data_IF_936064046252
#
_entry.id   IF_936064046252
#
_cell.length_a   1.000
_cell.length_b   1.000
_cell.length_c   1.000
_cell.angle_alpha   90.00
_cell.angle_beta   90.00
_cell.angle_gamma   90.00
#
_symmetry.space_group_name_H-M   'P 1'
#
loop_
_entity.id
_entity.type
_entity.pdbx_description
1 polymer ?
#
# COMPACT_ATOMS: atom_id res chain seq x y z
N UNK A 1 -5.76 9.63 7.75
CA UNK A 1 -5.85 10.30 9.05
C UNK A 1 -7.30 11.55 9.57
N UNK A 2 -7.83 11.73 8.29
CA UNK A 2 -8.82 12.65 8.00
C UNK A 2 -10.00 12.51 9.07
N UNK A 3 -10.63 11.28 9.52
CA UNK A 3 -11.48 10.70 10.28
C UNK A 3 -11.18 11.00 11.57
N UNK A 4 -9.83 10.36 12.14
CA UNK A 4 -9.00 10.79 13.34
C UNK A 4 -8.97 12.77 13.80
N UNK A 5 -8.62 13.22 12.93
CA UNK A 5 -8.46 14.59 13.07
C UNK A 5 -9.78 14.70 13.36
N UNK A 6 -10.83 14.71 12.55
CA UNK A 6 -12.19 15.41 12.57
C UNK A 6 -12.85 14.70 14.14
N UNK A 7 -13.15 13.20 14.42
CA UNK A 7 -13.22 13.05 15.70
C UNK A 7 -12.45 14.00 17.06
N UNK A 8 -11.35 13.80 17.09
CA UNK A 8 -10.27 14.38 17.63
C UNK A 8 -10.82 15.97 18.03
N UNK A 9 -10.85 16.89 16.85
CA UNK A 9 -11.40 18.03 17.02
C UNK A 9 -12.83 18.02 17.60
N UNK A 10 -13.81 17.29 17.00
CA UNK A 10 -15.05 17.32 17.84
C UNK A 10 -14.96 17.24 19.52
N UNK A 11 -14.04 16.20 19.83
CA UNK A 11 -13.74 15.85 21.62
C UNK A 11 -13.20 17.29 22.04
N UNK A 12 -13.00 18.28 21.26
CA UNK A 12 -12.33 19.41 22.16
C UNK A 12 -10.32 18.98 21.90
N UNK A 13 -10.23 17.95 21.32
CA UNK A 13 -8.72 17.66 20.95
C UNK A 13 -7.99 18.45 20.29
N UNK A 14 -7.25 19.42 19.89
CA UNK A 14 -6.46 20.19 19.13
C UNK A 14 -4.87 19.74 18.70
N UNK A 15 -4.81 18.99 19.47
CA UNK A 15 -3.39 18.18 19.42
C UNK A 15 -3.04 17.87 17.79
N UNK A 16 -1.73 18.09 17.13
CA UNK A 16 -1.61 17.71 15.82
C UNK A 16 -0.95 16.31 15.75
N UNK A 17 -0.20 16.00 17.31
CA UNK A 17 0.37 14.46 17.77
C UNK A 17 -0.15 13.60 16.88
N UNK A 18 0.52 12.88 16.00
CA UNK A 18 0.30 11.74 15.38
C UNK A 18 -0.63 11.59 14.39
N UNK A 19 -1.42 13.38 13.53
CA UNK A 19 -1.68 13.89 12.07
C UNK A 19 -0.94 14.35 11.46
N UNK A 20 0.50 14.37 11.39
CA UNK A 20 1.25 14.82 10.36
C UNK A 20 1.30 13.80 9.32
N UNK A 21 1.85 14.04 8.55
CA UNK A 21 2.09 13.12 7.21
C UNK A 21 3.38 13.42 6.46
N UNK A 22 3.32 13.30 5.66
CA UNK A 22 5.24 13.86 4.88
C UNK A 22 4.65 14.31 3.36
N UNK A 23 5.74 15.05 2.92
CA UNK A 23 5.81 15.42 1.93
C UNK A 23 5.85 14.41 0.79
N UNK A 24 5.03 14.49 -0.60
CA UNK A 24 5.63 13.07 -1.65
C UNK A 24 6.26 13.61 -2.60
N UNK A 25 6.80 15.10 -2.64
CA UNK A 25 7.76 15.77 -3.48
C UNK A 25 8.86 14.81 -3.75
N UNK A 26 10.07 14.51 -4.05
CA UNK A 26 10.89 13.99 -4.14
C UNK A 26 11.18 12.67 -3.84
N UNK A 27 9.98 12.39 -3.37
CA UNK A 27 9.36 10.89 -2.59
C UNK A 27 9.77 9.75 -3.85
N UNK A 28 10.15 8.51 -3.51
CA UNK A 28 9.33 7.69 -4.86
C UNK A 28 8.75 6.91 -4.48
N UNK A 29 7.89 6.43 -6.18
CA UNK A 29 6.99 5.95 -5.67
C UNK A 29 7.23 4.40 -6.61
N UNK A 30 6.97 3.02 -6.17
CA UNK A 30 7.39 1.81 -6.98
C UNK A 30 6.04 1.27 -7.39
N UNK A 31 5.82 1.01 -8.55
CA UNK A 31 4.50 0.46 -9.29
C UNK A 31 4.95 -0.33 -9.63
N UNK A 32 3.93 -1.97 -8.92
CA UNK A 32 4.35 -3.42 -9.16
C UNK A 32 2.98 -3.82 -10.49
N UNK A 33 2.86 -3.43 -11.59
CA UNK A 33 1.94 -3.50 -12.80
C UNK A 33 1.86 -2.43 -13.52
N UNK A 34 2.32 -2.49 -14.90
CA UNK A 34 1.59 -0.97 -15.89
C UNK A 34 0.85 -1.03 -16.42
N UNK A 35 -0.33 -1.76 -15.80
CA UNK A 35 -1.59 -1.98 -16.77
C UNK A 35 -2.70 -0.24 -16.86
N UNK A 36 -3.49 -0.19 -17.68
CA UNK A 36 -4.46 1.11 -17.61
C UNK A 36 -4.60 1.95 -16.07
N UNK A 37 -4.95 1.25 -15.18
CA UNK A 37 -4.87 2.16 -13.97
C UNK A 37 -3.77 2.42 -13.39
N UNK A 38 -2.91 1.40 -13.58
CA UNK A 38 -1.15 2.38 -13.47
C UNK A 38 -1.01 3.44 -13.42
N UNK A 39 -0.73 3.55 -14.84
CA UNK A 39 -0.69 4.18 -15.86
C UNK A 39 -1.10 5.85 -15.64
N UNK A 40 -2.76 5.67 -14.95
CA UNK A 40 -3.25 7.07 -14.57
C UNK A 40 -2.70 7.45 -13.28
N UNK A 41 -2.91 6.34 -12.64
CA UNK A 41 -1.49 6.63 -10.98
C UNK A 41 -0.47 7.27 -11.22
N UNK A 42 0.63 7.01 -12.41
CA UNK A 42 1.52 7.15 -12.36
C UNK A 42 1.75 8.78 -12.74
N UNK A 43 0.96 9.00 -13.87
CA UNK A 43 0.38 10.69 -14.18
C UNK A 43 0.26 12.12 -12.80
N UNK A 44 -0.65 11.30 -12.28
CA UNK A 44 -0.83 11.95 -10.85
C UNK A 44 0.12 11.91 -9.67
N UNK A 45 0.81 11.13 -9.66
CA UNK A 45 2.14 10.52 -8.90
C UNK A 45 3.19 11.49 -8.98
N UNK A 46 3.32 11.49 -10.59
CA UNK A 46 4.33 13.05 -11.26
C UNK A 46 3.97 14.05 -10.97
N UNK A 47 2.29 14.11 -11.08
CA UNK A 47 2.27 16.06 -10.57
C UNK A 47 2.39 16.01 -9.13
N UNK A 48 2.65 15.39 -8.30
CA UNK A 48 3.10 15.31 -7.00
C UNK A 48 4.53 15.66 -6.98
N UNK A 49 5.11 15.42 -8.15
CA UNK A 49 6.71 15.39 -7.89
C UNK A 49 7.61 14.08 -7.50
N UNK A 50 6.75 13.38 -7.97
CA UNK A 50 7.22 11.92 -7.06
C UNK A 50 8.06 11.60 -8.58
N UNK A 51 9.25 10.40 -7.66
CA UNK A 51 9.69 9.68 -9.14
C UNK A 51 9.12 8.35 -8.72
N UNK A 52 9.51 7.48 -10.13
CA UNK A 52 8.93 6.30 -10.17
C UNK A 52 9.68 5.28 -10.84
N UNK A 53 9.78 4.45 -9.59
CA UNK A 53 9.85 3.54 -10.32
C UNK A 53 8.79 2.42 -10.66
N UNK A 54 9.04 1.43 -11.81
CA UNK A 54 8.30 0.33 -12.57
C UNK A 54 8.62 -0.71 -12.43
N UNK A 55 7.90 -1.77 -11.90
CA UNK A 55 8.39 -3.43 -12.34
C UNK A 55 6.69 -3.82 -13.08
N UNK A 56 6.63 -4.65 -14.25
CA UNK A 56 6.58 -5.36 -15.19
C UNK A 56 6.78 -6.51 -15.61
N UNK A 57 6.39 -7.74 -16.05
CA UNK A 57 7.00 -8.50 -16.71
C UNK A 57 6.92 -8.24 -18.11
N UNK A 58 6.19 -7.66 -18.56
CA UNK A 58 6.01 -6.61 -20.21
C UNK A 58 6.17 -5.33 -20.08
N UNK A 59 7.82 -5.04 -19.50
CA UNK A 59 7.62 -3.07 -19.67
C UNK A 59 7.69 -2.85 -20.56
N UNK A 60 6.44 -1.42 -20.90
CA UNK A 60 6.58 -0.83 -22.22
C UNK A 60 7.52 0.68 -22.16
N UNK A 61 8.42 0.25 -22.92
CA UNK A 61 9.52 1.48 -22.94
C UNK A 61 9.22 2.35 -23.67
N UNK A 62 7.78 2.68 -24.16
CA UNK A 62 7.81 3.93 -25.00
C UNK A 62 6.62 4.69 -23.86
N UNK A 63 6.38 3.70 -23.15
CA UNK A 63 5.14 4.52 -21.98
C UNK A 63 6.42 4.92 -21.16
N UNK A 64 7.41 4.30 -20.49
CA UNK A 64 8.11 4.86 -20.01
C UNK A 64 9.19 5.98 -19.82
N UNK A 65 9.36 6.12 -21.67
CA UNK A 65 9.72 7.23 -22.10
C UNK A 65 8.95 8.62 -21.87
N UNK A 66 8.18 8.35 -22.38
CA UNK A 66 6.50 9.29 -22.66
C UNK A 66 6.33 10.01 -21.16
N UNK A 67 6.20 8.83 -20.21
CA UNK A 67 6.01 9.67 -18.71
C UNK A 67 6.95 9.61 -17.71
N UNK A 68 8.41 9.71 -18.10
CA UNK A 68 9.72 9.63 -17.45
C UNK A 68 9.58 9.06 -16.26
N UNK A 69 9.40 7.36 -16.76
CA UNK A 69 9.65 6.47 -15.12
C UNK A 69 11.01 5.64 -15.95
N UNK A 70 10.89 4.56 -14.74
CA UNK A 70 11.83 4.22 -15.23
C UNK A 70 12.08 2.25 -13.98
N UNK A 71 11.78 1.44 -15.44
CA UNK A 71 11.56 0.17 -15.02
C UNK A 71 12.93 -0.52 -14.44
N UNK A 72 12.50 -1.64 -13.64
CA UNK A 72 13.45 -1.87 -12.85
C UNK A 72 13.41 -3.61 -11.86
N UNK A 73 14.11 -3.91 -11.33
CA UNK A 73 13.28 -5.57 -11.01
C UNK A 73 12.94 -4.87 -9.91
N UNK A 74 12.26 -6.07 -9.19
CA UNK A 74 11.72 -5.74 -7.58
C UNK A 74 11.98 -5.34 -6.34
N UNK A 75 13.34 -6.12 -6.22
CA UNK A 75 14.39 -5.76 -5.32
C UNK A 75 15.02 -4.69 -5.15
N UNK A 76 15.02 -4.31 -6.10
CA UNK A 76 15.66 -2.79 -6.49
C UNK A 76 14.59 -1.70 -6.17
N UNK A 77 13.32 -1.64 -6.83
CA UNK A 77 12.20 -1.39 -6.22
C UNK A 77 11.43 -1.52 -4.67
N UNK A 78 11.99 -2.65 -4.46
CA UNK A 78 11.81 -2.63 -2.77
C UNK A 78 12.82 -1.59 -1.86
N UNK A 79 13.96 -2.10 -2.26
CA UNK A 79 15.26 -1.28 -1.84
C UNK A 79 14.58 0.52 -1.84
N UNK A 80 14.10 0.65 -2.94
CA UNK A 80 14.17 2.49 -3.27
C UNK A 80 13.18 2.99 -2.83
N UNK A 81 11.93 2.47 -2.85
CA UNK A 81 10.68 3.05 -2.78
C UNK A 81 9.93 3.87 -1.14
N UNK A 82 9.67 4.69 -1.46
CA UNK A 82 8.93 5.61 -0.14
C UNK A 82 7.38 4.70 0.10
N UNK A 83 6.98 4.61 -1.04
CA UNK A 83 5.36 4.17 -1.17
C UNK A 83 5.61 3.18 -2.48
N UNK A 84 4.90 1.72 -2.48
CA UNK A 84 4.59 0.46 -2.96
C UNK A 84 3.31 0.43 -3.74
N UNK A 85 2.73 0.32 -4.52
CA UNK A 85 1.11 0.17 -4.82
C UNK A 85 1.39 -0.76 -5.80
N UNK A 86 0.29 -1.60 -6.02
CA UNK A 86 -0.12 -2.87 -6.52
C UNK A 86 -1.21 -2.70 -7.31
N UNK A 87 -0.70 -2.91 -8.77
CA UNK A 87 -1.63 -3.18 -9.90
C UNK A 87 -1.59 -4.19 -10.63
N UNK A 88 -0.57 -5.55 -10.29
CA UNK A 88 -0.42 -6.45 -10.58
C UNK A 88 -1.95 -7.57 -10.87
N UNK A 89 -1.90 -8.18 -11.73
CA UNK A 89 -3.33 -9.22 -11.08
C UNK A 89 -2.65 -10.43 -10.12
N UNK A 90 -3.95 -11.23 -9.68
CA UNK A 90 -3.58 -12.28 -8.37
C UNK A 90 -3.28 -13.55 -9.76
N UNK A 91 -1.99 -14.01 -9.49
CA UNK A 91 -1.60 -15.52 -10.42
C UNK A 91 -0.53 -16.28 -9.26
N UNK A 92 -0.49 -17.15 -9.72
CA UNK A 92 0.40 -17.69 -8.56
C UNK A 92 1.36 -17.24 -8.41
N UNK A 93 2.15 -16.86 -9.04
CA UNK A 93 3.65 -15.97 -9.31
C UNK A 93 3.51 -14.85 -8.47
N UNK A 94 2.33 -14.07 -8.18
CA UNK A 94 2.06 -12.61 -7.77
C UNK A 94 1.57 -12.88 -6.48
N UNK A 95 0.93 -14.46 -5.91
CA UNK A 95 0.59 -14.71 -4.79
C UNK A 95 1.34 -14.67 -3.83
N UNK A 96 0.74 -13.39 -2.51
CA UNK A 96 1.81 -13.39 -1.45
C UNK A 96 3.10 -12.60 -2.11
N UNK A 97 3.04 -12.14 -2.69
CA UNK A 97 3.92 -11.23 -3.61
C UNK A 97 4.85 -10.35 -2.60
N UNK A 98 3.84 -9.67 -1.46
CA UNK A 98 4.35 -8.97 -0.68
C UNK A 98 4.16 -10.17 0.83
N UNK A 99 5.51 -10.57 1.47
CA UNK A 99 5.63 -11.15 2.00
C UNK A 99 6.67 -10.69 3.38
N UNK A 100 7.25 -11.87 3.82
CA UNK A 100 8.64 -11.51 4.51
C UNK A 100 9.66 -11.02 4.16
N UNK A 101 9.91 -11.60 3.21
CA UNK A 101 11.37 -11.95 2.30
C UNK A 101 11.26 -10.14 1.71
N UNK A 102 10.06 -10.12 0.77
CA UNK A 102 9.81 -8.79 0.44
C UNK A 102 9.55 -7.55 1.33
N UNK A 103 9.44 -7.28 1.91
CA UNK A 103 9.10 -6.88 3.35
C UNK A 103 10.66 -5.99 4.27
N UNK A 104 11.44 -7.24 4.43
CA UNK A 104 12.87 -7.47 4.87
C UNK A 104 13.88 -6.26 3.57
N UNK A 105 13.28 -6.75 2.57
CA UNK A 105 13.88 -5.86 1.53
C UNK A 105 13.97 -4.39 1.55
N UNK A 106 12.72 -3.81 1.29
CA UNK A 106 12.09 -3.15 1.74
C UNK A 106 12.65 -1.50 2.41
N UNK A 107 12.49 -0.48 2.62
CA UNK A 107 12.55 0.94 3.58
C UNK A 107 12.29 0.77 4.59
N UNK A 108 12.73 1.08 5.64
CA UNK A 108 12.24 1.05 7.05
C UNK A 108 11.21 2.59 6.62
N UNK A 109 10.01 2.46 7.39
CA UNK A 109 8.57 3.19 7.17
C UNK A 109 8.42 3.16 6.21
N UNK A 110 8.09 2.11 4.75
CA UNK A 110 7.12 1.88 3.70
C UNK A 110 6.05 2.35 3.48
N UNK A 111 5.13 2.94 2.65
CA UNK A 111 3.84 2.96 2.61
C UNK A 111 3.68 1.73 1.38
N UNK A 112 2.95 0.40 1.99
CA UNK A 112 2.09 -0.14 1.09
C UNK A 112 0.98 0.28 0.56
N UNK A 113 0.10 0.17 -0.78
CA UNK A 113 -1.42 0.41 -1.18
C UNK A 113 -1.54 -0.96 -1.79
N UNK A 114 -2.39 -1.56 -1.58
CA UNK A 114 -3.35 -2.39 -2.32
C UNK A 114 -5.00 -1.86 -2.36
N UNK A 115 -4.77 -1.86 -3.74
CA UNK A 115 -6.35 -1.96 -4.15
C UNK A 115 -6.56 -2.57 -5.49
N UNK A 116 -6.05 -3.78 -5.31
CA UNK A 116 -6.44 -4.69 -6.37
C UNK A 116 -6.95 -6.08 -5.79
N UNK A 117 -6.26 -7.07 -5.23
CA UNK A 117 -6.72 -8.25 -4.50
C UNK A 117 -5.90 -8.32 -3.79
N UNK A 118 -6.83 -8.89 -2.71
CA UNK A 118 -6.10 -9.15 -1.16
C UNK A 118 -5.39 -9.77 -0.93
N UNK A 119 -4.99 -11.45 -1.76
CA UNK A 119 -3.82 -12.61 -1.26
C UNK A 119 -2.86 -11.84 -2.65
N UNK A 120 -2.11 -10.57 -2.57
CA UNK A 120 -1.46 -10.29 -3.33
C UNK A 120 -0.49 -9.80 -2.07
N UNK A 121 -0.66 -9.61 -0.70
CA UNK A 121 -0.21 -9.55 0.27
C UNK A 121 -0.49 -10.68 1.45
N UNK A 122 0.74 -11.46 2.08
CA UNK A 122 0.24 -11.83 3.22
C UNK A 122 -0.21 -11.04 4.43
N UNK A 123 -1.39 -11.57 5.15
CA UNK A 123 -2.11 -10.03 5.83
C UNK A 123 -0.74 -10.44 7.15
N UNK A 124 -0.69 -11.80 7.73
CA UNK A 124 0.26 -11.84 8.82
C UNK A 124 1.05 -11.17 8.72
N UNK A 125 2.00 -11.67 7.61
CA UNK A 125 3.66 -10.50 7.63
C UNK A 125 3.62 -9.16 7.27
N UNK A 126 2.22 -8.95 6.82
CA UNK A 126 1.95 -7.63 7.31
C UNK A 126 1.89 -6.96 8.12
N UNK A 127 1.22 -7.70 9.03
CA UNK A 127 0.66 -7.18 10.91
C UNK A 127 2.34 -7.19 11.27
N UNK A 128 3.06 -8.47 10.95
CA UNK A 128 4.31 -7.89 11.52
C UNK A 128 5.43 -6.91 11.21
N UNK A 129 5.13 -6.50 9.76
CA UNK A 129 5.87 -5.09 9.77
C UNK A 129 5.28 -3.97 9.89
N UNK A 130 4.23 -3.76 10.19
CA UNK A 130 3.21 -2.50 10.94
C UNK A 130 3.86 -2.24 12.22
N UNK A 131 3.95 -4.16 13.05
CA UNK A 131 4.04 -4.30 14.65
C UNK A 131 5.82 -4.14 14.76
N UNK A 132 6.83 -3.88 13.36
CA UNK A 132 7.94 -3.59 13.97
C UNK A 132 8.41 -2.20 13.45
N UNK A 133 7.56 -1.41 12.89
CA UNK A 133 7.44 -0.08 12.24
C UNK A 133 8.92 -0.05 10.58
N UNK A 134 8.72 -1.79 10.37
CA UNK A 134 9.42 -2.11 9.19
C UNK A 134 8.56 -1.20 7.74
N UNK A 135 6.74 -1.57 7.80
CA UNK A 135 5.99 -1.11 7.35
C UNK A 135 5.38 0.05 7.82
N UNK A 136 5.31 1.59 7.03
CA UNK A 136 4.96 2.64 8.32
C UNK A 136 4.12 2.68 8.23
N UNK A 137 2.82 2.21 7.27
CA UNK A 137 1.62 2.59 6.75
C UNK A 137 0.79 1.41 5.88
N UNK A 138 -0.41 1.14 5.82
CA UNK A 138 -0.69 0.51 4.81
C UNK A 138 -1.83 1.38 4.34
N UNK A 139 -2.81 0.89 3.14
CA UNK A 139 -4.24 2.04 2.44
C UNK A 139 -4.84 0.22 1.37
N UNK A 140 -5.33 -0.32 2.32
CA UNK A 140 -5.63 -1.52 1.44
C UNK A 140 -7.85 -1.67 1.25
N UNK A 141 -7.81 -1.61 0.46
CA UNK A 141 -9.27 -1.69 -0.42
C UNK A 141 -9.90 -2.97 -0.67
N UNK A 142 -9.05 -4.21 -0.10
CA UNK A 142 -8.90 -5.60 -0.61
C UNK A 142 -8.25 -6.02 0.74
N UNK A 143 -8.83 -7.42 1.18
CA UNK A 143 -8.83 -8.22 2.10
C UNK A 143 -8.26 -9.63 1.86
N UNK A 144 -7.36 -10.57 2.33
CA UNK A 144 -6.89 -11.73 1.56
C UNK A 144 -8.29 -12.84 1.40
N UNK A 145 -9.67 -12.89 3.28
CA UNK A 145 -10.63 -13.52 3.05
C UNK A 145 -11.94 -12.50 2.90
N UNK A 146 -12.05 -11.52 2.28
CA UNK A 146 -12.73 -10.38 2.21
C UNK A 146 -14.35 -11.35 1.80
N UNK A 147 -13.94 -12.74 1.08
CA UNK A 147 -15.37 -13.60 0.53
C UNK A 147 -16.39 -13.69 1.59
N UNK A 148 -15.90 -13.74 2.92
CA UNK A 148 -17.14 -14.10 4.21
C UNK A 148 -17.25 -12.50 4.41
N UNK A 149 -16.76 -11.22 4.45
CA UNK A 149 -17.33 -10.09 5.11
C UNK A 149 -17.66 -9.27 4.23
N UNK A 150 -17.69 -9.35 3.44
CA UNK A 150 -17.91 -8.58 2.15
C UNK A 150 -19.54 -8.38 1.70
N UNK A 151 -20.06 -7.09 1.74
CA UNK A 151 -21.68 -7.09 1.09
C UNK A 151 -22.39 -7.46 2.75
N UNK A 152 -22.19 -7.93 3.28
CA UNK A 152 -22.94 -8.44 4.94
C UNK A 152 -22.71 -7.34 5.73
N UNK A 153 -23.63 -7.01 6.20
CA UNK A 153 -24.07 -6.01 7.42
C UNK A 153 -23.73 -7.18 9.12
N UNK A 154 -22.34 -7.09 9.20
CA UNK A 154 -22.05 -7.84 10.94
C UNK A 154 -22.09 -6.81 11.51
N UNK A 155 -22.65 -5.62 11.86
CA UNK A 155 -21.85 -4.62 12.47
C UNK A 155 -22.80 -5.08 14.64
N UNK A 156 -23.53 -6.47 14.25
CA UNK A 156 -23.90 -6.56 15.61
C UNK A 156 -23.42 -8.41 15.69
N UNK A 157 -22.75 -8.31 15.16
CA UNK A 157 -21.69 -9.87 15.37
C UNK A 157 -20.53 -9.16 16.24
N UNK A 158 -19.46 -10.14 16.69
CA UNK A 158 -18.50 -10.00 16.88
C UNK A 158 -17.71 -10.58 15.46
N UNK A 159 -16.29 -10.08 14.97
CA UNK A 159 -15.72 -10.19 13.55
C UNK A 159 -14.81 -11.30 14.36
N UNK A 160 -15.16 -12.75 13.84
CA UNK A 160 -14.63 -14.18 14.27
C UNK A 160 -12.68 -14.22 13.37
N UNK A 161 -12.13 -13.09 12.82
CA UNK A 161 -11.28 -12.93 12.18
C UNK A 161 -10.44 -12.19 12.31
N UNK A 162 -9.66 -12.79 13.77
CA UNK A 162 -8.37 -12.37 14.82
C UNK A 162 -7.74 -11.46 13.78
N UNK A 163 -7.31 -11.90 12.54
CA UNK A 163 -6.40 -11.31 11.55
C UNK A 163 -6.93 -10.14 11.05
N UNK A 164 -8.37 -10.24 10.58
CA UNK A 164 -8.95 -8.90 10.40
C UNK A 164 -9.17 -7.93 11.41
N UNK A 165 -9.53 -8.30 12.94
CA UNK A 165 -9.55 -7.25 13.98
C UNK A 165 -8.34 -6.90 14.19
N UNK A 166 -7.27 -7.67 14.59
CA UNK A 166 -6.36 -7.24 14.15
C UNK A 166 -5.68 -5.66 13.72
N UNK A 167 -5.78 -6.18 12.11
CA UNK A 167 -5.48 -5.77 10.85
C UNK A 167 -6.28 -3.98 11.09
N UNK A 168 -7.02 -4.10 11.85
CA UNK A 168 -8.25 -2.95 12.22
C UNK A 168 -8.27 -1.88 13.41
N UNK A 169 -6.74 -2.99 14.22
CA UNK A 169 -6.82 -2.21 15.41
C UNK A 169 -5.65 -0.82 15.31
N UNK A 170 -4.85 -0.92 13.76
CA UNK A 170 -3.53 -0.21 13.78
C UNK A 170 -4.19 1.25 13.21
N UNK A 171 -3.42 2.09 13.92
CA UNK A 171 -3.70 3.73 13.87
C UNK A 171 -3.52 4.06 12.36
N UNK A 172 -2.71 3.38 11.18
CA UNK A 172 -1.94 3.36 10.47
C UNK A 172 -2.44 2.65 9.14
N UNK A 173 -3.21 1.75 9.20
CA UNK A 173 -3.69 1.16 8.22
C UNK A 173 -5.54 1.87 7.72
#
# INVERSE_FOLDING_TARGET
>A
KIHRAYWRTRDGNFSLHGLMGFDMNGKTAGIIGTGKIARILIRILKGFGMNILAYDPYPDQRFAEEAGITYTTLDDLYARSDIISLHCPLTPETEYLINADSIGKMKDGVMIINTGRGKLINTEMLIDGLKSKKVGSAGLDVYEEEGEYFYEDKSDRIIDDDTLARLLSFNNV
#
